data_IF_396806692470
#
_entry.id   IF_396806692470
#
_cell.length_a   1.000
_cell.length_b   1.000
_cell.length_c   1.000
_cell.angle_alpha   90.00
_cell.angle_beta   90.00
_cell.angle_gamma   90.00
#
_symmetry.space_group_name_H-M   'P 1'
#
loop_
_entity.id
_entity.type
_entity.pdbx_description
1 polymer ?
#
# COMPACT_ATOMS: atom_id res chain seq x y z
N UNK A 1 -33.51 -93.24 -17.20
CA UNK A 1 -32.72 -92.54 -18.15
C UNK A 1 -32.18 -91.54 -17.19
N UNK A 2 -31.35 -91.34 -16.40
CA UNK A 2 -30.59 -90.10 -15.57
C UNK A 2 -30.16 -89.05 -15.97
N UNK A 3 -29.93 -88.13 -16.39
CA UNK A 3 -29.72 -86.84 -16.51
C UNK A 3 -28.76 -86.20 -15.55
N UNK A 4 -27.52 -86.31 -15.49
CA UNK A 4 -26.76 -85.98 -14.66
C UNK A 4 -26.40 -84.34 -14.45
N UNK A 5 -26.85 -83.60 -13.58
CA UNK A 5 -26.26 -82.32 -13.49
C UNK A 5 -24.87 -81.88 -13.42
N UNK A 6 -24.56 -81.17 -14.58
CA UNK A 6 -22.78 -80.84 -14.35
C UNK A 6 -23.09 -79.70 -13.32
N UNK A 7 -21.59 -79.76 -12.35
CA UNK A 7 -21.41 -78.78 -11.25
C UNK A 7 -20.96 -77.86 -11.29
N UNK A 8 -21.61 -76.33 -11.13
CA UNK A 8 -21.11 -75.41 -11.89
C UNK A 8 -19.80 -75.02 -11.09
N UNK A 9 -18.89 -74.91 -11.77
CA UNK A 9 -17.39 -74.33 -11.48
C UNK A 9 -17.33 -72.71 -10.89
N UNK A 10 -17.64 -72.59 -9.53
CA UNK A 10 -17.87 -71.21 -8.47
C UNK A 10 -15.85 -70.83 -8.45
N UNK A 11 -15.75 -69.92 -9.17
CA UNK A 11 -14.70 -69.49 -9.16
C UNK A 11 -14.20 -68.54 -8.25
N UNK A 12 -13.94 -69.43 -6.81
CA UNK A 12 -13.78 -69.03 -5.62
C UNK A 12 -12.21 -68.28 -5.99
N UNK A 13 -12.56 -66.63 -6.33
CA UNK A 13 -11.48 -65.24 -6.36
C UNK A 13 -10.66 -65.77 -5.36
N UNK A 14 -9.30 -65.75 -5.15
CA UNK A 14 -8.25 -65.96 -4.19
C UNK A 14 -8.12 -64.84 -3.08
N UNK A 15 -7.66 -65.05 -2.05
CA UNK A 15 -7.44 -63.74 -0.92
C UNK A 15 -7.22 -62.10 -2.05
N UNK A 16 -6.05 -62.55 -2.86
CA UNK A 16 -5.74 -61.53 -3.55
C UNK A 16 -6.68 -60.72 -4.51
N UNK A 17 -7.38 -60.93 -4.62
CA UNK A 17 -8.41 -60.60 -5.88
C UNK A 17 -9.50 -59.94 -5.12
N UNK A 18 -9.97 -60.32 -3.44
CA UNK A 18 -10.60 -59.50 -2.62
C UNK A 18 -9.78 -58.57 -2.51
N UNK A 19 -8.74 -58.60 -1.99
CA UNK A 19 -7.84 -57.26 -1.63
C UNK A 19 -7.45 -56.25 -2.57
N UNK A 20 -7.28 -56.85 -4.11
CA UNK A 20 -7.15 -55.96 -5.11
C UNK A 20 -8.56 -55.24 -5.49
N UNK A 21 -9.51 -55.56 -4.93
CA UNK A 21 -11.04 -55.23 -5.48
C UNK A 21 -11.72 -53.73 -4.20
N UNK A 22 -11.29 -54.48 -3.22
CA UNK A 22 -11.18 -53.42 -1.79
C UNK A 22 -10.27 -52.10 -1.91
N UNK A 23 -9.04 -52.44 -2.38
CA UNK A 23 -8.24 -51.42 -2.69
C UNK A 23 -8.85 -50.39 -3.95
N UNK A 24 -9.12 -51.02 -4.97
CA UNK A 24 -9.98 -50.48 -6.27
C UNK A 24 -11.18 -49.37 -5.69
N UNK A 25 -11.89 -50.51 -4.96
CA UNK A 25 -13.40 -49.32 -4.57
C UNK A 25 -12.82 -48.51 -3.24
N UNK A 26 -11.61 -48.61 -2.17
CA UNK A 26 -11.39 -47.49 -1.94
C UNK A 26 -10.70 -46.35 -2.30
N UNK A 27 -9.85 -46.69 -3.73
CA UNK A 27 -9.55 -45.54 -4.61
C UNK A 27 -10.48 -44.84 -5.41
N UNK A 28 -11.83 -45.73 -5.71
CA UNK A 28 -12.79 -44.84 -6.64
C UNK A 28 -13.23 -44.22 -5.57
N UNK A 29 -13.58 -44.68 -3.89
CA UNK A 29 -13.94 -43.59 -3.81
C UNK A 29 -13.88 -42.81 -3.13
N UNK A 30 -12.37 -42.50 -3.08
CA UNK A 30 -11.40 -41.25 -3.24
C UNK A 30 -11.73 -40.38 -4.45
N UNK A 31 -11.76 -41.15 -4.96
CA UNK A 31 -11.37 -40.41 -6.63
C UNK A 31 -13.03 -39.50 -6.92
N UNK A 32 -14.08 -40.14 -6.68
CA UNK A 32 -15.60 -39.86 -6.36
C UNK A 32 -15.33 -38.92 -5.26
N UNK A 33 -15.38 -38.96 -3.96
CA UNK A 33 -14.97 -37.78 -3.06
C UNK A 33 -14.58 -36.65 -3.32
N UNK A 34 -13.12 -36.96 -4.14
CA UNK A 34 -12.16 -35.65 -4.86
C UNK A 34 -13.31 -34.20 -5.89
N UNK A 35 -13.76 -35.38 -6.71
CA UNK A 35 -14.44 -34.85 -7.57
C UNK A 35 -15.53 -34.28 -7.09
N UNK A 36 -16.50 -34.35 -5.96
CA UNK A 36 -17.45 -33.89 -5.13
C UNK A 36 -16.77 -32.37 -4.50
N UNK A 37 -15.91 -32.63 -3.97
CA UNK A 37 -15.14 -30.96 -3.49
C UNK A 37 -14.60 -30.26 -4.29
N UNK A 38 -13.91 -30.55 -5.60
CA UNK A 38 -13.72 -30.07 -6.82
C UNK A 38 -15.11 -29.25 -7.52
N UNK A 39 -16.15 -29.94 -7.70
CA UNK A 39 -17.72 -29.54 -8.22
C UNK A 39 -18.06 -28.19 -6.95
N UNK A 40 -18.01 -28.83 -5.89
CA UNK A 40 -18.70 -27.71 -4.77
C UNK A 40 -17.65 -26.76 -4.97
N UNK A 41 -16.24 -26.79 -4.60
CA UNK A 41 -15.39 -25.83 -5.10
C UNK A 41 -15.83 -24.80 -6.45
N UNK A 42 -15.96 -25.41 -7.25
CA UNK A 42 -16.31 -24.69 -8.24
C UNK A 42 -17.45 -23.93 -8.58
N UNK A 43 -18.40 -24.32 -8.25
CA UNK A 43 -19.54 -23.98 -7.38
C UNK A 43 -19.21 -22.44 -7.08
N UNK A 44 -18.77 -22.78 -5.67
CA UNK A 44 -18.38 -21.77 -4.45
C UNK A 44 -17.64 -20.18 -5.34
N UNK A 45 -16.44 -20.94 -6.09
CA UNK A 45 -16.00 -19.83 -6.75
C UNK A 45 -16.84 -19.08 -7.78
N UNK A 46 -17.69 -19.91 -8.53
CA UNK A 46 -18.85 -19.23 -9.27
C UNK A 46 -19.68 -18.57 -9.05
N UNK A 47 -20.08 -19.43 -7.75
CA UNK A 47 -20.84 -18.01 -7.46
C UNK A 47 -20.66 -16.66 -6.30
N UNK A 48 -19.84 -16.98 -5.46
CA UNK A 48 -19.43 -16.24 -4.25
C UNK A 48 -18.60 -15.22 -4.65
N UNK A 49 -17.44 -15.92 -5.64
CA UNK A 49 -16.03 -15.01 -6.03
C UNK A 49 -16.22 -14.79 -6.99
N UNK A 50 -16.79 -15.16 -8.22
CA UNK A 50 -16.67 -14.18 -9.45
C UNK A 50 -17.19 -12.99 -9.59
N UNK A 51 -18.05 -12.85 -9.15
CA UNK A 51 -19.13 -11.27 -8.82
C UNK A 51 -18.21 -10.14 -8.38
N UNK A 52 -17.09 -11.00 -7.35
CA UNK A 52 -16.05 -9.76 -6.77
C UNK A 52 -14.90 -9.68 -7.56
N UNK A 53 -14.86 -10.18 -8.44
CA UNK A 53 -13.32 -10.36 -9.38
C UNK A 53 -12.92 -9.29 -9.59
N UNK A 54 -14.21 -8.05 -10.68
CA UNK A 54 -13.79 -7.00 -11.13
C UNK A 54 -13.37 -6.13 -10.15
N UNK A 55 -12.07 -5.85 -10.14
CA UNK A 55 -11.54 -4.29 -9.50
C UNK A 55 -10.77 -3.87 -11.17
N UNK A 56 -11.42 -2.47 -10.82
CA UNK A 56 -11.05 -1.43 -11.89
C UNK A 56 -10.11 -0.48 -11.04
N UNK A 57 -8.78 -0.34 -11.21
CA UNK A 57 -8.19 0.79 -10.57
C UNK A 57 -8.59 2.35 -10.57
N UNK A 58 -9.48 2.57 -11.71
CA UNK A 58 -10.36 3.63 -11.84
C UNK A 58 -11.61 3.84 -10.81
N UNK A 59 -12.15 2.61 -10.61
CA UNK A 59 -13.26 2.78 -9.20
C UNK A 59 -12.08 3.31 -8.08
N UNK A 60 -10.96 3.02 -7.67
CA UNK A 60 -10.69 3.53 -6.66
C UNK A 60 -10.19 5.09 -6.58
N UNK A 61 -10.84 5.54 -5.51
CA UNK A 61 -10.07 7.17 -5.68
C UNK A 61 -9.36 7.09 -4.26
N UNK A 62 -7.82 7.40 -4.11
CA UNK A 62 -7.56 7.23 -3.13
C UNK A 62 -7.63 9.08 -2.74
N UNK A 63 -7.79 8.79 -1.20
CA UNK A 63 -7.27 10.70 -0.77
C UNK A 63 -6.48 11.45 -0.90
N UNK A 64 -6.02 12.10 -1.32
CA UNK A 64 -4.80 12.63 -1.92
C UNK A 64 -4.82 14.05 -1.29
N UNK A 65 -3.96 14.48 -0.48
CA UNK A 65 -3.58 15.68 -0.31
C UNK A 65 -3.52 16.74 -1.12
N UNK A 66 -4.10 18.06 -1.18
CA UNK A 66 -4.43 19.25 -1.99
C UNK A 66 -3.09 20.21 -1.55
N UNK A 67 -2.26 20.69 -2.37
CA UNK A 67 -1.64 21.99 -2.39
C UNK A 67 -1.62 22.81 -2.80
N UNK A 68 -1.04 23.75 -1.83
CA UNK A 68 -1.30 25.38 -1.77
C UNK A 68 0.19 25.89 -2.70
N UNK A 69 0.02 26.17 -3.28
CA UNK A 69 1.23 27.37 -4.25
C UNK A 69 1.11 28.45 -4.22
N UNK A 70 2.49 29.17 -4.20
CA UNK A 70 2.29 30.67 -4.50
C UNK A 70 3.71 30.86 -5.38
N UNK A 71 3.15 32.34 -6.27
CA UNK A 71 4.89 32.62 -7.22
C UNK A 71 5.56 33.35 -6.54
N UNK A 72 6.60 33.07 -6.67
CA UNK A 72 7.63 33.62 -6.01
C UNK A 72 8.46 35.02 -6.78
N UNK A 73 9.38 35.70 -6.80
CA UNK A 73 9.68 36.72 -7.17
C UNK A 73 10.01 36.72 -8.70
N UNK A 74 10.61 35.39 -8.83
CA UNK A 74 11.31 34.83 -10.25
C UNK A 74 10.32 34.80 -10.96
N UNK A 75 8.71 34.29 -10.58
CA UNK A 75 7.49 34.14 -11.29
C UNK A 75 7.57 32.47 -11.45
N UNK A 76 8.07 32.07 -10.82
CA UNK A 76 7.75 30.37 -10.31
C UNK A 76 6.93 30.17 -9.40
N UNK A 77 6.31 28.60 -9.61
CA UNK A 77 5.34 28.53 -8.51
C UNK A 77 6.30 27.69 -7.64
N UNK A 78 6.20 27.98 -6.13
CA UNK A 78 6.53 27.06 -5.18
C UNK A 78 5.65 26.71 -4.50
N UNK A 79 5.32 25.52 -3.71
CA UNK A 79 4.84 24.96 -2.56
C UNK A 79 4.56 25.78 -1.54
N UNK A 80 3.34 26.77 -0.86
CA UNK A 80 3.26 27.06 0.17
C UNK A 80 2.70 26.07 1.34
N UNK A 81 2.27 25.56 1.05
CA UNK A 81 1.58 24.35 2.07
C UNK A 81 0.93 23.06 1.85
N UNK A 82 0.73 21.78 2.16
CA UNK A 82 -0.20 20.75 2.27
C UNK A 82 -1.22 20.90 2.91
N UNK A 83 -2.39 20.65 2.28
CA UNK A 83 -3.70 20.90 2.92
C UNK A 83 -3.86 19.09 3.87
N UNK A 84 -3.82 19.14 5.10
CA UNK A 84 -3.72 17.99 5.53
C UNK A 84 -5.45 17.57 5.23
N UNK A 85 -5.05 16.28 4.28
CA UNK A 85 -6.50 15.06 4.97
C UNK A 85 -6.25 13.74 5.68
N UNK A 86 -7.45 13.31 6.10
CA UNK A 86 -7.22 12.03 6.96
C UNK A 86 -5.71 10.96 6.18
N UNK A 87 -5.74 11.17 5.16
CA UNK A 87 -4.22 10.47 4.73
C UNK A 87 -3.42 11.42 3.64
N UNK A 88 -2.52 11.52 4.28
CA UNK A 88 -1.04 12.66 3.83
C UNK A 88 -1.05 11.45 2.77
N UNK A 89 -1.52 12.16 1.58
CA UNK A 89 -1.23 11.40 0.26
C UNK A 89 -0.53 12.16 -0.76
N UNK A 90 0.91 12.31 -1.72
CA UNK A 90 0.81 13.28 -2.94
C UNK A 90 1.32 12.07 -3.99
N UNK A 91 0.42 11.98 -4.76
CA UNK A 91 0.38 10.70 -5.94
C UNK A 91 2.04 11.59 -7.04
N UNK A 92 2.50 10.30 -7.40
CA UNK A 92 3.84 10.63 -8.38
C UNK A 92 3.76 9.73 -9.45
N UNK A 93 3.82 10.26 -10.70
CA UNK A 93 3.57 9.22 -11.96
C UNK A 93 4.89 8.14 -11.82
N UNK A 94 4.78 7.27 -12.45
CA UNK A 94 5.91 5.90 -11.96
C UNK A 94 7.03 6.26 -12.84
N UNK A 95 7.15 7.37 -13.96
CA UNK A 95 8.54 7.63 -14.09
C UNK A 95 9.12 8.67 -12.98
N UNK A 96 8.65 9.32 -11.97
CA UNK A 96 8.83 10.10 -11.22
C UNK A 96 9.54 8.94 -9.79
N UNK A 97 9.31 8.03 -9.79
CA UNK A 97 9.32 7.24 -8.74
C UNK A 97 10.78 6.24 -9.26
N UNK A 98 12.05 6.53 -8.49
CA UNK A 98 13.25 5.60 -8.95
C UNK A 98 13.43 4.39 -9.29
N UNK A 99 13.97 3.65 -9.76
CA UNK A 99 14.08 2.62 -10.29
C UNK A 99 14.86 1.73 -9.31
N UNK A 100 15.43 2.18 -8.68
CA UNK A 100 15.73 1.29 -6.88
C UNK A 100 14.87 1.54 -6.25
N UNK A 101 14.00 2.05 -5.56
CA UNK A 101 13.04 1.81 -5.09
C UNK A 101 12.00 0.98 -5.42
N UNK A 102 11.51 1.14 -6.80
CA UNK A 102 11.00 -0.50 -7.43
C UNK A 102 11.50 -1.51 -6.64
N UNK A 103 13.05 -1.36 -7.63
CA UNK A 103 13.75 -3.16 -7.30
C UNK A 103 13.67 -2.95 -5.32
N UNK A 104 13.76 -2.47 -4.91
CA UNK A 104 14.11 -2.28 -3.06
C UNK A 104 12.95 -3.27 -2.75
N UNK A 105 11.42 -2.59 -3.37
CA UNK A 105 10.02 -3.27 -3.11
C UNK A 105 10.30 -5.01 -3.23
N UNK A 106 10.70 -4.95 -4.59
CA UNK A 106 10.17 -6.15 -5.05
C UNK A 106 11.70 -7.20 -4.44
N UNK A 107 12.78 -6.56 -4.06
CA UNK A 107 13.81 -7.37 -3.56
C UNK A 107 13.27 -7.88 -2.44
N UNK A 108 12.52 -7.43 -1.70
CA UNK A 108 12.34 -7.70 -0.07
C UNK A 108 11.11 -7.99 0.11
N UNK A 109 9.82 -7.79 -0.54
CA UNK A 109 8.44 -8.21 -0.24
C UNK A 109 8.46 -8.84 -1.97
N UNK A 110 8.65 -9.36 -3.09
CA UNK A 110 7.98 -10.03 -3.52
C UNK A 110 9.30 -10.69 -4.75
N UNK A 111 10.48 -11.43 -4.20
CA UNK A 111 11.25 -11.83 -5.48
C UNK A 111 11.56 -12.09 -6.55
N UNK A 112 9.94 -12.87 -6.92
CA UNK A 112 9.61 -13.77 -8.06
C UNK A 112 8.47 -12.27 -9.01
N UNK A 113 8.46 -11.31 -8.45
CA UNK A 113 7.04 -10.01 -9.17
C UNK A 113 7.41 -10.49 -10.38
N UNK A 114 8.55 -10.27 -11.05
CA UNK A 114 7.99 -10.42 -12.17
C UNK A 114 8.52 -11.65 -13.25
N UNK A 115 7.69 -12.81 -12.43
CA UNK A 115 7.76 -14.19 -13.10
C UNK A 115 6.94 -14.73 -12.51
N UNK A 116 5.92 -14.29 -11.88
CA UNK A 116 4.35 -14.98 -11.52
C UNK A 116 3.32 -13.92 -12.18
N UNK A 117 2.03 -14.49 -12.33
CA UNK A 117 0.97 -14.00 -12.86
C UNK A 117 0.38 -13.52 -11.50
N UNK A 118 0.47 -13.03 -10.55
CA UNK A 118 -0.58 -12.29 -9.40
C UNK A 118 -0.31 -12.90 -8.22
N UNK A 119 0.19 -13.91 -8.13
CA UNK A 119 -0.01 -15.46 -7.42
C UNK A 119 1.42 -16.12 -7.37
N UNK A 120 2.04 -15.94 -6.14
CA UNK A 120 3.84 -17.08 -5.69
C UNK A 120 2.99 -18.19 -5.56
N UNK A 121 2.55 -18.96 -6.25
CA UNK A 121 1.78 -20.71 -6.05
C UNK A 121 3.25 -21.14 -5.39
N UNK A 122 4.58 -21.08 -5.45
CA UNK A 122 5.42 -21.64 -4.52
C UNK A 122 5.92 -20.92 -2.93
N UNK A 123 5.43 -19.75 -2.85
CA UNK A 123 5.65 -18.96 -1.77
C UNK A 123 3.84 -19.21 -0.96
N UNK A 124 2.70 -19.36 -1.80
CA UNK A 124 1.66 -19.56 -1.23
C UNK A 124 1.60 -21.25 -0.67
N UNK A 125 1.71 -22.20 -1.23
CA UNK A 125 1.83 -23.56 -0.86
C UNK A 125 2.74 -23.62 0.90
N UNK A 126 4.02 -23.38 0.61
CA UNK A 126 4.93 -23.30 1.59
C UNK A 126 4.45 -22.36 2.28
N UNK A 127 3.78 -20.86 2.63
CA UNK A 127 3.30 -20.33 4.26
C UNK A 127 1.74 -21.22 3.96
N UNK A 128 1.12 -22.25 3.28
CA UNK A 128 0.12 -22.97 3.93
C UNK A 128 0.29 -24.50 4.85
N UNK A 129 1.56 -24.89 3.89
CA UNK A 129 2.04 -25.80 4.92
C UNK A 129 2.56 -25.39 5.94
N UNK A 130 3.37 -23.94 6.25
CA UNK A 130 3.95 -23.71 7.75
C UNK A 130 2.82 -23.64 8.47
N UNK A 131 1.74 -23.24 8.40
CA UNK A 131 0.44 -23.00 8.76
C UNK A 131 0.25 -24.38 9.28
N UNK A 132 -0.29 -25.06 8.77
CA UNK A 132 -0.13 -26.77 9.27
C UNK A 132 0.57 -27.23 10.20
N UNK A 133 2.07 -27.11 10.29
CA UNK A 133 3.09 -27.40 11.18
C UNK A 133 3.83 -26.64 11.69
N UNK A 134 2.89 -25.41 12.66
CA UNK A 134 3.28 -24.53 13.06
C UNK A 134 4.77 -23.84 13.07
N UNK A 135 5.15 -23.61 12.35
CA UNK A 135 6.15 -22.56 11.48
C UNK A 135 5.83 -21.70 11.70
N UNK A 136 6.90 -20.88 11.07
CA UNK A 136 6.84 -18.63 11.55
C UNK A 136 6.07 -18.91 9.84
N UNK A 137 5.17 -17.78 10.20
CA UNK A 137 4.58 -17.60 9.01
C UNK A 137 5.35 -16.42 8.04
N UNK A 138 5.59 -16.92 7.40
CA UNK A 138 6.96 -16.09 6.17
C UNK A 138 5.90 -15.43 5.37
N UNK A 139 5.72 -14.14 5.18
CA UNK A 139 4.69 -13.48 4.56
C UNK A 139 4.46 -14.36 3.26
N UNK A 140 3.48 -14.70 2.87
CA UNK A 140 3.00 -15.53 1.52
C UNK A 140 2.57 -14.63 0.58
N UNK A 141 2.26 -13.59 0.43
CA UNK A 141 1.48 -12.16 -0.09
C UNK A 141 2.27 -11.57 -1.11
N UNK A 142 1.89 -11.84 -2.62
CA UNK A 142 2.79 -10.61 -3.30
C UNK A 142 2.61 -9.46 -3.19
N UNK A 143 3.10 -8.77 -4.18
CA UNK A 143 3.03 -7.18 -4.08
C UNK A 143 1.29 -7.13 -4.70
N UNK A 144 0.88 -7.42 -5.96
CA UNK A 144 -0.36 -7.47 -6.08
C UNK A 144 -1.41 -7.91 -5.25
N UNK A 145 -1.36 -8.76 -3.89
CA UNK A 145 -1.97 -9.35 -3.25
C UNK A 145 -2.29 -8.12 -2.18
N UNK A 146 -0.82 -7.33 -2.29
CA UNK A 146 -0.71 -6.38 -0.84
C UNK A 146 -1.32 -5.22 -1.33
N UNK A 147 -1.28 -4.70 -2.35
CA UNK A 147 -1.71 -3.81 -3.30
C UNK A 147 -3.69 -4.10 -3.31
N UNK A 148 -4.18 -4.95 -3.22
CA UNK A 148 -5.48 -5.56 -3.46
C UNK A 148 -5.92 -4.70 -1.66
N UNK A 149 -5.29 -5.76 -0.59
CA UNK A 149 -5.72 -5.51 0.50
C UNK A 149 -6.04 -3.84 0.96
N UNK A 150 -4.82 -3.48 0.58
CA UNK A 150 -4.66 -1.86 0.43
C UNK A 150 -5.65 -0.79 0.21
N UNK A 151 -6.40 -1.51 -1.44
CA UNK A 151 -7.54 -0.56 -2.21
C UNK A 151 -8.31 -0.54 -1.40
N UNK A 152 -8.77 -2.35 -1.17
CA UNK A 152 -10.10 -3.18 -0.70
C UNK A 152 -10.62 -2.64 0.83
N UNK A 153 -9.23 -2.24 1.36
CA UNK A 153 -9.80 -2.13 3.27
C UNK A 153 -9.92 -3.24 3.88
N UNK A 154 -9.80 -4.83 3.20
CA UNK A 154 -10.45 -5.56 3.72
C UNK A 154 -9.59 -6.59 4.72
N UNK A 155 -9.51 -6.01 6.06
CA UNK A 155 -8.39 -6.86 6.85
C UNK A 155 -9.18 -7.64 7.52
N UNK A 156 -10.45 -8.69 7.32
CA UNK A 156 -10.73 -9.85 7.81
C UNK A 156 -9.98 -10.91 7.36
N UNK A 157 -9.12 -11.79 8.63
CA UNK A 157 -8.48 -12.81 9.18
C UNK A 157 -9.62 -14.23 7.87
N UNK A 158 -9.83 -14.01 7.22
CA UNK A 158 -10.38 -15.96 6.55
C UNK A 158 -10.33 -16.12 5.30
N UNK A 159 -10.46 -17.23 5.64
CA UNK A 159 -9.83 -18.62 4.37
C UNK A 159 -10.64 -17.80 3.14
N UNK A 160 -11.97 -17.57 3.17
CA UNK A 160 -12.84 -17.09 2.65
C UNK A 160 -11.99 -15.72 1.69
N UNK A 161 -11.67 -14.50 2.39
CA UNK A 161 -10.69 -13.43 2.08
C UNK A 161 -9.69 -13.72 1.03
N UNK A 162 -8.89 -14.42 2.02
CA UNK A 162 -7.75 -15.55 1.19
C UNK A 162 -7.82 -15.60 -0.13
N UNK A 163 -8.75 -16.50 -0.39
CA UNK A 163 -9.28 -17.31 -1.60
C UNK A 163 -9.60 -16.08 -2.66
N UNK A 164 -10.44 -15.08 -2.18
CA UNK A 164 -11.56 -14.38 -2.95
C UNK A 164 -9.85 -13.24 -3.38
N UNK A 165 -8.96 -12.38 -2.62
CA UNK A 165 -7.58 -11.87 -2.63
C UNK A 165 -6.83 -12.80 -4.16
N UNK A 166 -6.45 -13.77 -3.93
CA UNK A 166 -6.20 -14.80 -4.52
C UNK A 166 -6.43 -14.89 -6.15
N UNK A 167 -7.74 -14.92 -6.11
CA UNK A 167 -8.49 -14.64 -7.18
C UNK A 167 -8.45 -13.06 -8.07
N UNK A 168 -8.42 -12.54 -7.25
CA UNK A 168 -8.61 -10.76 -7.56
C UNK A 168 -7.38 -10.73 -8.07
N UNK A 169 -6.23 -11.04 -7.87
CA UNK A 169 -4.61 -10.56 -7.94
C UNK A 169 -4.36 -11.57 -9.53
N UNK A 170 -4.94 -12.72 -9.12
CA UNK A 170 -4.95 -13.17 -11.07
C UNK A 170 -5.57 -12.62 -12.10
N UNK A 171 -6.69 -12.01 -11.59
CA UNK A 171 -7.55 -11.14 -12.43
C UNK A 171 -6.85 -9.97 -12.82
N UNK A 172 -6.41 -9.09 -11.70
CA UNK A 172 -5.72 -8.10 -11.59
C UNK A 172 -4.40 -8.11 -12.44
N UNK A 173 -3.47 -9.07 -12.45
CA UNK A 173 -2.96 -8.80 -13.84
C UNK A 173 -2.76 -9.17 -15.14
N UNK A 174 -3.92 -9.67 -15.48
CA UNK A 174 -4.29 -10.09 -16.80
C UNK A 174 -4.98 -8.67 -17.55
N UNK A 175 -5.37 -7.11 -16.69
CA UNK A 175 -5.73 -6.19 -17.20
C UNK A 175 -4.25 -4.64 -16.23
N UNK A 176 -3.83 -4.91 -16.02
CA UNK A 176 -2.28 -4.13 -15.21
C UNK A 176 -1.57 -4.79 -15.53
N UNK A 177 -0.30 -3.81 -16.03
CA UNK A 177 1.26 -4.68 -16.33
C UNK A 177 2.10 -4.57 -14.63
N UNK A 178 3.31 -4.90 -14.44
CA UNK A 178 3.63 -5.05 -13.54
C UNK A 178 3.85 -3.55 -13.07
N UNK A 179 4.07 -2.34 -14.06
CA UNK A 179 5.11 -1.07 -13.80
C UNK A 179 3.63 -0.12 -13.02
N UNK A 180 2.90 -0.40 -13.50
CA UNK A 180 1.40 0.09 -13.14
C UNK A 180 0.80 -0.25 -11.73
N UNK A 181 1.42 -1.61 -11.38
CA UNK A 181 1.07 -2.38 -10.50
C UNK A 181 1.88 -2.02 -8.94
N UNK A 182 3.21 -1.49 -9.68
CA UNK A 182 4.11 -0.95 -8.35
C UNK A 182 4.09 0.56 -8.17
N UNK A 183 3.77 1.61 -9.41
CA UNK A 183 3.42 2.55 -9.45
C UNK A 183 2.22 2.53 -8.19
N UNK A 184 1.00 1.88 -8.91
CA UNK A 184 0.05 2.32 -7.25
C UNK A 184 0.31 1.72 -6.18
N UNK A 185 1.04 0.51 -6.00
CA UNK A 185 1.66 0.31 -4.77
C UNK A 185 2.31 1.44 -4.14
N UNK A 186 3.39 1.41 -4.70
CA UNK A 186 4.09 3.01 -3.93
C UNK A 186 3.54 4.18 -3.70
N UNK A 187 2.39 4.37 -4.19
CA UNK A 187 1.36 5.33 -4.37
C UNK A 187 0.07 4.81 -2.76
N UNK A 188 0.84 4.08 -2.68
CA UNK A 188 -1.03 3.55 -2.01
C UNK A 188 -0.47 2.95 -0.66
N UNK A 189 0.67 2.71 -0.40
CA UNK A 189 0.94 2.00 0.94
C UNK A 189 1.59 2.92 1.87
N UNK A 190 0.64 2.35 3.13
CA UNK A 190 1.30 3.44 4.30
C UNK A 190 3.19 3.03 4.91
N UNK A 191 3.45 4.84 5.19
CA UNK A 191 4.89 4.15 5.26
C UNK A 191 5.41 4.77 6.55
N UNK A 192 4.23 4.68 7.81
CA UNK A 192 4.32 5.32 9.32
C UNK A 192 4.06 6.88 9.20
N UNK A 193 4.17 7.47 10.00
CA UNK A 193 3.39 9.08 10.41
C UNK A 193 2.41 9.86 9.69
N UNK A 194 1.88 8.96 9.47
CA UNK A 194 0.61 9.33 8.82
C UNK A 194 0.65 9.47 7.34
N UNK A 195 1.94 9.21 6.60
CA UNK A 195 2.29 9.39 5.21
C UNK A 195 1.90 8.05 4.56
N UNK A 196 0.85 8.29 3.70
CA UNK A 196 0.85 7.13 1.92
C UNK A 196 1.40 7.64 1.35
N UNK A 197 1.71 6.81 0.48
CA UNK A 197 2.68 7.01 -0.59
C UNK A 197 4.23 7.17 -0.74
N UNK A 198 5.01 6.71 -1.10
CA UNK A 198 6.50 7.03 -1.36
C UNK A 198 6.70 8.89 -1.52
N UNK A 199 5.92 9.53 -2.36
CA UNK A 199 6.48 11.14 -2.33
C UNK A 199 6.39 11.59 -1.15
N UNK A 200 5.12 11.62 0.04
CA UNK A 200 5.15 11.98 1.27
C UNK A 200 6.10 11.20 2.40
N UNK A 201 6.28 10.23 2.14
CA UNK A 201 7.50 9.37 2.81
C UNK A 201 8.78 10.23 2.54
N UNK A 202 9.33 10.33 1.36
CA UNK A 202 10.60 11.07 1.22
C UNK A 202 10.59 12.42 1.51
N UNK A 203 8.77 12.92 1.49
CA UNK A 203 9.63 14.84 1.89
C UNK A 203 9.19 14.62 3.88
N UNK A 204 8.73 13.63 4.20
CA UNK A 204 9.00 13.84 5.68
C UNK A 204 9.50 13.19 6.19
N UNK A 205 10.37 12.08 5.74
CA UNK A 205 11.48 11.51 6.31
C UNK A 205 12.83 11.70 6.06
N UNK A 206 13.19 12.69 4.72
CA UNK A 206 14.15 13.31 4.04
C UNK A 206 14.30 14.30 3.66
N UNK A 207 12.91 15.17 3.57
CA UNK A 207 12.67 16.73 3.21
C UNK A 207 12.89 16.82 1.55
N UNK A 208 12.66 15.62 0.76
CA UNK A 208 13.39 16.01 -0.67
C UNK A 208 11.98 15.08 -0.92
N UNK A 209 11.84 15.18 -2.76
CA UNK A 209 11.02 14.68 -3.45
C UNK A 209 11.23 12.87 -3.88
N UNK A 210 10.44 12.42 -4.08
CA UNK A 210 10.82 10.51 -4.34
C UNK A 210 11.88 10.17 -5.38
N UNK A 211 11.69 11.27 -6.47
CA UNK A 211 13.01 11.02 -7.47
C UNK A 211 14.06 11.25 -6.96
N UNK A 212 14.22 12.19 -5.69
CA UNK A 212 15.68 12.47 -5.59
C UNK A 212 16.25 12.00 -4.12
N UNK A 213 15.68 10.44 -3.90
CA UNK A 213 16.00 9.43 -2.90
C UNK A 213 17.24 8.44 -3.55
N UNK A 214 18.10 8.40 -2.54
CA UNK A 214 19.62 8.16 -2.92
C UNK A 214 18.69 5.99 -2.80
N UNK A 215 19.58 5.54 -3.03
CA UNK A 215 19.57 4.10 -2.44
C UNK A 215 18.97 3.24 -1.17
N UNK A 216 20.22 4.26 -0.17
CA UNK A 216 19.97 3.47 0.45
C UNK A 216 18.99 4.35 1.40
N UNK A 217 18.57 6.06 0.85
CA UNK A 217 17.37 6.09 1.59
C UNK A 217 15.88 6.00 1.07
N UNK A 218 15.55 4.88 -0.33
CA UNK A 218 14.78 3.96 -0.45
C UNK A 218 14.78 3.15 0.16
N UNK A 219 15.90 1.95 0.25
CA UNK A 219 15.75 0.85 0.86
C UNK A 219 15.18 0.91 2.18
N UNK A 220 15.53 2.73 3.16
CA UNK A 220 14.76 2.80 3.85
C UNK A 220 13.37 2.91 4.41
N UNK A 221 13.30 3.84 3.33
CA UNK A 221 11.53 4.12 3.36
C UNK A 221 10.76 2.62 3.22
N UNK A 222 11.43 1.41 2.42
CA UNK A 222 11.17 0.29 2.17
C UNK A 222 10.44 -0.46 2.68
N UNK A 223 11.56 -0.50 3.95
CA UNK A 223 11.71 -1.44 4.92
C UNK A 223 10.37 -1.11 6.27
N UNK A 224 10.22 -0.09 6.30
CA UNK A 224 9.16 0.91 7.02
C UNK A 224 7.81 -0.23 7.13
N UNK A 225 7.52 -0.48 5.11
CA UNK A 225 5.98 -1.03 5.47
C UNK A 225 5.48 -2.12 5.85
N UNK A 226 6.70 -3.37 6.48
CA UNK A 226 6.43 -4.25 7.40
C UNK A 226 5.71 -4.16 8.63
N UNK A 227 6.43 -3.29 9.41
CA UNK A 227 5.76 -2.93 10.16
C UNK A 227 6.34 -1.19 11.04
N UNK A 228 5.72 -0.55 10.31
CA UNK A 228 5.84 0.94 10.45
C UNK A 228 5.72 1.69 11.89
N UNK A 229 5.40 1.45 12.54
CA UNK A 229 5.69 1.50 14.18
C UNK A 229 7.33 1.32 14.73
N UNK A 230 7.63 0.45 14.19
CA UNK A 230 8.46 -0.91 14.51
C UNK A 230 9.86 -0.21 14.03
N UNK A 231 9.91 -0.41 12.28
CA UNK A 231 10.85 0.49 11.91
C UNK A 231 10.80 1.73 11.20
N UNK A 232 10.37 2.78 11.85
CA UNK A 232 10.09 4.19 11.79
C UNK A 232 11.22 4.62 12.48
N UNK A 233 12.12 5.81 11.93
CA UNK A 233 13.54 6.12 12.52
C UNK A 233 13.36 7.25 13.04
N UNK A 234 12.54 7.61 13.21
CA UNK A 234 12.06 8.79 14.19
C UNK A 234 11.75 7.96 15.73
N UNK A 235 11.52 7.15 16.28
CA UNK A 235 11.19 6.23 17.42
C UNK A 235 12.42 5.24 17.35
N UNK A 236 13.40 4.86 16.35
CA UNK A 236 14.35 3.75 16.33
C UNK A 236 14.95 3.61 15.14
N UNK A 237 15.88 4.74 14.92
CA UNK A 237 17.25 4.52 13.97
C UNK A 237 17.96 3.29 13.99
N UNK A 238 18.49 2.47 14.94
CA UNK A 238 18.81 1.28 14.87
C UNK A 238 17.92 0.03 14.26
N UNK A 239 16.88 -0.06 14.53
CA UNK A 239 15.84 -1.12 14.05
C UNK A 239 15.61 -0.66 12.43
N UNK A 240 15.19 0.59 12.06
CA UNK A 240 15.42 1.08 10.57
C UNK A 240 16.70 1.08 9.99
N UNK A 241 18.25 1.19 10.10
CA UNK A 241 19.04 0.72 9.61
C UNK A 241 19.09 -1.04 9.63
N UNK A 242 19.25 -1.58 10.51
CA UNK A 242 19.04 -3.27 10.79
C UNK A 242 18.12 -3.36 9.43
N UNK A 243 17.17 -3.18 9.21
CA UNK A 243 15.71 -3.31 8.15
C UNK A 243 16.54 -2.80 7.30
N UNK A 244 16.85 -1.83 6.67
CA UNK A 244 17.32 -1.04 5.60
C UNK A 244 18.67 -1.60 5.25
N UNK A 245 19.44 -2.23 6.21
CA UNK A 245 21.09 -3.02 5.37
C UNK A 245 20.26 -4.38 5.41
N UNK A 246 19.34 -5.26 5.49
CA UNK A 246 18.42 -6.21 5.23
C UNK A 246 17.96 -6.10 3.33
N UNK A 247 17.09 -5.04 3.41
CA UNK A 247 16.73 -4.86 2.35
C UNK A 247 17.96 -4.89 1.07
N UNK A 248 18.87 -4.05 1.35
CA UNK A 248 20.16 -3.47 0.86
C UNK A 248 20.73 -5.13 0.37
N UNK A 249 21.16 -6.04 1.71
CA UNK A 249 21.51 -7.02 1.27
C UNK A 249 20.99 -8.07 0.35
N UNK A 250 19.40 -7.79 0.25
CA UNK A 250 18.29 -8.63 -0.32
C UNK A 250 18.55 -8.14 -1.98
N UNK A 251 18.72 -7.13 -2.19
CA UNK A 251 18.85 -6.28 -3.84
C UNK A 251 20.05 -7.17 -4.47
N UNK A 252 21.62 -6.44 -3.71
CA UNK A 252 22.63 -6.85 -4.14
C UNK A 252 22.81 -8.85 -4.31
N UNK A 253 21.73 -9.38 -3.84
CA UNK A 253 21.91 -10.95 -3.34
C UNK A 253 21.20 -11.29 -5.15
N UNK A 254 19.86 -10.36 -5.67
CA UNK A 254 19.22 -10.52 -6.29
C UNK A 254 19.80 -9.89 -7.76
N UNK A 255 21.07 -9.64 -7.58
CA UNK A 255 21.62 -8.32 -8.45
C UNK A 255 21.26 -7.25 -8.97
N UNK A 256 20.40 -6.70 -7.97
CA UNK A 256 19.56 -5.26 -8.79
C UNK A 256 20.67 -4.01 -7.88
N UNK A 257 21.90 -4.79 -7.12
CA UNK A 257 22.75 -3.70 -7.21
C UNK A 257 24.59 -4.15 -7.33
N UNK A 258 25.01 -3.88 -7.85
CA UNK A 258 26.77 -4.38 -7.93
C UNK A 258 27.12 -4.16 -6.59
N UNK A 259 28.35 -5.01 -6.41
CA UNK A 259 29.41 -4.83 -4.77
C UNK A 259 29.57 -3.55 -4.56
N UNK A 260 30.30 -2.70 -5.44
CA UNK A 260 30.08 -0.91 -5.52
C UNK A 260 29.04 -0.16 -4.55
N UNK A 261 27.98 -0.32 -5.09
CA UNK A 261 26.80 0.43 -4.82
C UNK A 261 26.44 -0.08 -3.58
N UNK A 262 26.69 -1.40 -3.31
CA UNK A 262 25.77 -2.19 -2.01
C UNK A 262 26.89 -1.48 -0.85
N UNK A 263 28.16 -1.26 -1.03
CA UNK A 263 29.15 -0.73 0.22
C UNK A 263 28.70 0.59 0.05
N UNK A 264 28.37 1.18 -0.82
CA UNK A 264 28.02 2.91 -0.76
C UNK A 264 27.20 2.96 -0.60
N UNK A 265 26.09 1.86 -0.07
CA UNK A 265 24.48 2.15 0.09
C UNK A 265 24.76 1.91 1.71
N UNK A 266 25.19 0.80 2.18
CA UNK A 266 25.32 0.49 3.34
C UNK A 266 26.03 1.15 4.30
N UNK A 267 27.13 1.84 3.89
CA UNK A 267 28.03 3.02 4.53
C UNK A 267 27.30 3.81 4.60
N UNK A 268 26.33 4.61 3.62
CA UNK A 268 25.51 5.90 3.48
C UNK A 268 25.54 6.40 5.16
N UNK A 269 25.81 7.62 5.19
CA UNK A 269 24.72 7.80 6.71
C UNK A 269 23.45 8.41 6.35
N UNK A 270 22.21 8.00 6.69
CA UNK A 270 21.19 8.58 6.93
C UNK A 270 20.95 9.83 7.66
N UNK A 271 20.39 10.73 7.41
CA UNK A 271 19.70 12.15 7.88
C UNK A 271 18.40 12.33 7.95
N UNK A 272 17.47 12.14 8.78
CA UNK A 272 16.34 11.97 9.30
C UNK A 272 15.78 13.21 9.62
N UNK A 273 15.09 13.87 8.68
CA UNK A 273 14.73 15.59 9.11
C UNK A 273 13.16 15.55 9.19
N UNK A 274 12.64 15.50 10.19
CA UNK A 274 11.53 15.95 10.01
C UNK A 274 11.58 16.90 9.33
N UNK A 275 10.46 16.98 8.19
CA UNK A 275 10.03 17.93 7.31
C UNK A 275 8.77 18.72 7.84
N UNK A 276 8.82 19.82 7.35
CA UNK A 276 7.75 20.27 7.21
C UNK A 276 6.11 19.98 6.93
N UNK A 277 6.03 18.31 6.01
CA UNK A 277 5.09 18.18 5.77
C UNK A 277 4.81 16.83 6.73
N UNK A 278 5.17 16.98 8.45
CA UNK A 278 4.87 15.67 8.95
C UNK A 278 3.91 15.86 9.21
N UNK A 279 2.56 14.81 9.31
CA UNK A 279 0.86 15.23 10.20
C UNK A 279 1.21 15.50 11.60
N UNK A 280 2.55 15.36 11.98
CA UNK A 280 2.45 15.12 13.59
C UNK A 280 2.87 16.67 13.85
N UNK A 281 3.00 17.62 13.00
CA UNK A 281 3.19 19.22 12.98
C UNK A 281 1.89 19.67 12.55
N UNK A 282 1.10 19.95 13.58
CA UNK A 282 -0.20 20.26 13.47
C UNK A 282 -0.05 21.33 12.73
N UNK A 283 0.06 21.41 11.56
CA UNK A 283 -0.50 22.27 10.69
C UNK A 283 -1.35 22.90 11.27
N UNK A 284 -1.23 24.76 11.92
CA UNK A 284 -2.00 26.01 12.30
C UNK A 284 -1.64 26.25 11.30
N UNK A 285 -2.88 26.11 10.23
CA UNK A 285 -2.45 27.14 8.92
C UNK A 285 -2.84 28.72 9.33
N UNK A 286 -1.99 29.23 8.72
CA UNK A 286 -1.89 30.66 8.98
C UNK A 286 -3.14 31.49 8.42
N UNK A 287 -3.23 32.45 9.08
CA UNK A 287 -5.04 33.19 8.50
C UNK A 287 -4.85 33.77 7.31
N UNK A 288 -4.17 33.64 6.47
CA UNK A 288 -3.99 33.48 4.94
C UNK A 288 -4.04 32.67 3.94
N UNK A 289 -3.64 31.18 4.82
CA UNK A 289 -4.37 29.81 4.47
C UNK A 289 -5.69 29.38 4.42
N UNK A 290 -5.96 29.70 5.51
CA UNK A 290 -7.44 29.82 6.15
C UNK A 290 -8.21 30.41 4.91
N UNK A 291 -7.93 31.31 4.78
CA UNK A 291 -8.82 32.53 3.69
C UNK A 291 -8.59 31.55 3.00
N UNK A 292 -7.75 31.31 2.18
CA UNK A 292 -7.67 31.10 0.61
C UNK A 292 -8.45 29.92 0.64
N UNK A 293 -8.41 28.57 1.54
CA UNK A 293 -9.22 27.57 1.46
C UNK A 293 -10.58 27.49 2.16
N UNK A 294 -10.90 28.47 2.69
CA UNK A 294 -12.48 29.01 2.55
C UNK A 294 -13.06 29.35 1.26
N UNK A 295 -12.57 30.32 0.71
CA UNK A 295 -12.69 30.63 -0.46
C UNK A 295 -12.81 29.87 -1.84
N UNK A 296 -11.48 28.74 -1.71
CA UNK A 296 -12.00 27.90 -2.54
C UNK A 296 -13.20 26.62 -2.59
N UNK A 297 -13.07 26.50 -0.89
CA UNK A 297 -14.17 25.50 -0.83
C UNK A 297 -15.32 26.32 -1.05
N UNK A 298 -15.52 27.75 -1.15
CA UNK A 298 -16.77 28.47 -1.29
C UNK A 298 -17.30 28.29 -3.35
N UNK A 299 -16.10 28.90 -3.53
CA UNK A 299 -16.29 28.65 -5.06
C UNK A 299 -16.36 27.15 -5.79
N UNK A 300 -15.88 25.83 -4.99
CA UNK A 300 -15.72 24.68 -4.96
C UNK A 300 -17.27 23.98 -5.34
N UNK A 301 -17.73 24.60 -3.91
CA UNK A 301 -19.26 24.49 -3.72
C UNK A 301 -20.30 25.26 -4.73
N UNK A 302 -20.25 26.64 -5.18
CA UNK A 302 -21.41 27.22 -5.78
C UNK A 302 -21.15 26.38 -7.48
N UNK A 303 -19.82 26.65 -8.06
CA UNK A 303 -19.36 25.97 -9.32
C UNK A 303 -19.79 24.19 -9.60
N UNK A 304 -19.76 23.40 -8.09
CA UNK A 304 -20.07 22.15 -8.55
C UNK A 304 -21.82 22.02 -8.26
N UNK A 305 -22.43 22.67 -7.68
CA UNK A 305 -23.94 22.77 -7.05
C UNK A 305 -23.78 21.68 -5.91
N UNK A 306 -23.22 21.88 -5.06
CA UNK A 306 -22.60 20.68 -3.96
C UNK A 306 -22.91 21.51 -2.39
N UNK A 307 -22.64 20.97 -1.14
CA UNK A 307 -22.75 21.50 -0.21
C UNK A 307 -21.21 21.73 0.15
N UNK A 308 -21.16 23.00 1.39
CA UNK A 308 -19.88 23.38 1.14
C UNK A 308 -19.05 22.49 2.43
N UNK A 309 -19.96 21.67 3.02
CA UNK A 309 -19.57 20.34 3.52
C UNK A 309 -18.52 19.09 2.40
N UNK A 310 -19.52 19.12 1.55
CA UNK A 310 -18.59 18.17 0.17
C UNK A 310 -17.65 18.53 -0.19
N UNK A 311 -17.73 20.44 -0.48
CA UNK A 311 -16.42 20.48 -1.51
C UNK A 311 -14.97 20.38 -0.45
N UNK A 312 -15.74 21.19 0.74
CA UNK A 312 -14.49 20.94 2.13
C UNK A 312 -14.17 19.24 1.47
N UNK A 313 -14.42 18.47 1.86
CA UNK A 313 -14.06 17.28 1.61
C UNK A 313 -13.17 16.88 0.55
N UNK A 314 -13.81 17.77 -0.38
CA UNK A 314 -12.75 17.18 -2.23
C UNK A 314 -11.44 18.01 -1.93
N UNK A 315 -11.73 19.29 -1.56
CA UNK A 315 -10.46 20.50 -1.13
C UNK A 315 -9.34 19.42 -0.44
N UNK A 316 -9.85 18.71 0.44
CA UNK A 316 -8.63 18.27 1.39
C UNK A 316 -8.53 16.71 0.93
N UNK A 317 -9.48 16.09 -0.17
CA UNK A 317 -8.78 14.93 -0.36
C UNK A 317 -8.89 14.04 -1.57
N UNK A 318 -9.00 15.13 -2.93
CA UNK A 318 -9.10 15.20 -3.78
C UNK A 318 -7.33 15.93 -4.77
N UNK A 319 -6.80 16.02 -4.24
CA UNK A 319 -5.39 16.29 -4.72
C UNK A 319 -5.67 17.82 -5.50
N UNK A 320 -6.15 18.22 -5.04
CA UNK A 320 -6.52 19.98 -5.90
C UNK A 320 -4.95 20.60 -5.77
N UNK A 321 -4.61 21.64 -6.94
CA UNK A 321 -3.28 22.21 -6.78
C UNK A 321 -4.13 23.71 -7.27
N UNK A 322 -3.93 24.20 -6.01
CA UNK A 322 -4.51 25.70 -5.34
C UNK A 322 -3.38 26.68 -5.39
N UNK A 323 -3.67 27.75 -6.65
CA UNK A 323 -2.53 28.67 -6.95
C UNK A 323 -2.98 29.84 -6.11
N UNK A 324 -2.23 30.15 -5.35
CA UNK A 324 -2.28 31.74 -4.37
C UNK A 324 -1.67 33.03 -4.67
N UNK A 325 -2.53 33.81 -4.44
CA UNK A 325 -1.81 35.25 -4.96
C UNK A 325 -0.89 35.96 -3.33
N UNK A 326 0.24 34.93 -2.87
CA UNK A 326 0.44 35.66 -1.40
C UNK A 326 1.74 36.07 -2.08
N UNK A 327 1.90 37.35 -1.69
CA UNK A 327 3.49 37.96 -1.42
C UNK A 327 3.88 37.56 -0.05
N UNK A 328 5.06 36.76 -0.20
CA UNK A 328 5.51 35.81 0.87
C UNK A 328 6.44 37.24 1.65
N UNK A 329 7.08 37.84 1.25
CA UNK A 329 7.79 39.01 2.10
C UNK A 329 6.91 40.18 2.88
N UNK A 330 5.56 40.10 2.08
CA UNK A 330 4.15 40.73 2.65
C UNK A 330 3.76 40.14 3.94
N UNK A 331 3.42 38.95 4.11
CA UNK A 331 3.09 38.27 5.35
C UNK A 331 4.24 37.88 6.13
N UNK A 332 5.33 37.78 5.59
CA UNK A 332 6.29 37.48 6.92
C UNK A 332 6.11 38.65 7.97
N UNK A 333 6.35 39.77 7.54
CA UNK A 333 6.09 41.18 8.03
C UNK A 333 4.98 41.35 8.94
N UNK A 334 3.48 41.08 8.12
CA UNK A 334 1.79 40.57 8.83
C UNK A 334 2.73 40.26 9.98
N UNK A 335 2.79 38.63 9.70
CA UNK A 335 2.91 37.33 10.73
C UNK A 335 4.13 37.82 11.80
N UNK A 336 5.26 38.65 11.95
CA UNK A 336 6.10 39.13 12.65
C UNK A 336 5.53 40.05 13.54
N UNK A 337 4.05 41.43 12.99
CA UNK A 337 3.75 42.03 13.64
C UNK A 337 2.68 41.12 14.44
N UNK A 338 1.97 40.40 14.16
CA UNK A 338 1.19 39.54 14.92
C UNK A 338 1.48 38.31 15.77
N UNK A 339 2.49 38.29 15.22
CA UNK A 339 3.53 37.16 16.53
C UNK A 339 4.17 38.35 17.69
N UNK A 340 4.46 38.89 17.48
CA UNK A 340 5.46 40.42 18.02
C UNK A 340 4.13 40.33 19.59
N UNK A 341 4.27 40.41 20.52
CA UNK A 341 3.71 40.23 22.05
C UNK A 341 3.01 42.00 22.08
N UNK A 342 2.88 42.27 20.89
CA UNK A 342 1.86 43.83 20.87
C UNK A 342 0.81 43.49 20.57
N UNK A 343 -0.12 42.76 20.26
CA UNK A 343 -0.91 42.43 20.07
C UNK A 343 -2.10 42.07 21.38
N UNK A 344 -1.32 41.41 22.31
CA UNK A 344 -2.07 41.65 23.92
C UNK A 344 -1.95 43.19 24.86
N UNK A 345 -1.63 44.22 23.81
CA UNK A 345 -2.25 45.03 24.30
C UNK A 345 -3.74 45.69 23.88
N UNK A 346 -3.93 45.23 23.07
CA UNK A 346 -5.72 45.23 22.42
C UNK A 346 -6.55 44.40 23.43
N UNK A 347 -6.39 43.85 24.48
CA UNK A 347 -7.11 43.72 25.79
C UNK A 347 -8.68 44.88 25.60
N UNK A 348 -9.55 44.90 25.47
CA UNK A 348 -10.53 45.94 25.74
C UNK A 348 -10.67 46.35 27.35
N UNK A 349 -9.83 47.09 27.14
CA UNK A 349 -9.70 47.91 28.51
C UNK A 349 -11.03 47.75 29.20
N UNK A 350 -11.54 47.30 29.93
CA UNK A 350 -13.34 47.33 30.39
C UNK A 350 -12.79 48.77 31.17
N UNK A 351 -13.66 49.83 29.95
CA UNK A 351 -14.00 50.53 31.15
C UNK A 351 -15.57 50.08 31.85
N UNK A 352 -15.12 50.53 32.97
CA UNK A 352 -15.81 50.14 34.47
C UNK A 352 -16.63 51.82 34.68
N UNK A 353 -17.50 51.98 34.03
CA UNK A 353 -18.41 53.22 34.11
C UNK A 353 -18.33 52.87 35.87
N UNK A 354 -18.11 53.87 36.38
CA UNK A 354 -18.62 54.66 38.07
C UNK A 354 -19.77 54.91 37.96
#
# INVERSE_FOLDING_TARGET
MDIAKEPGTEKRGGKAGRILSIIGTILLIGVVTGLIFVCIFAFYVKTCITPSLDLDLNDFTLNQSSIIYYKDSNGDYQKLTTVSSSENRIWVDGDQIPQHMKDALVAIEDKRFYTHKGVDWFRTAHAALNMFTGGSTFGGSTITQQLIKNLTQQDDITVQRKLLEIFQALDFEKKYDKEEILEWYLNAVYFGEGCYGVQTAAQTYFGKDAKDLTVAEAASIVGITNLPTYYDPFYSVENNKERQENVLREMYKQGYLNKSEYEEAVNQELEFVRGENSPNTSSVYSYYEEVVLSDVITDLAEAKGISRVAASQLVHNAGYEIYACIDKDIQAKVDAIYTLSLIHISEPTRLRCI
#
